data_IF_532036831191
#
_entry.id   IF_532036831191
#
_cell.length_a   1.000
_cell.length_b   1.000
_cell.length_c   1.000
_cell.angle_alpha   90.00
_cell.angle_beta   90.00
_cell.angle_gamma   90.00
#
_symmetry.space_group_name_H-M   'P 1'
#
loop_
_entity.id
_entity.type
_entity.pdbx_description
1 polymer ?
#
# COMPACT_ATOMS: atom_id res chain seq x y z
N UNK A 1 -4.41 10.68 -26.82
CA UNK A 1 -4.85 10.38 -26.38
C UNK A 1 -4.94 10.62 -25.04
N UNK A 2 -5.04 10.57 -23.92
CA UNK A 2 -5.06 10.32 -23.44
C UNK A 2 -5.26 9.16 -22.66
N UNK A 3 -4.96 9.34 -21.87
CA UNK A 3 -5.27 8.41 -21.58
C UNK A 3 -5.12 7.94 -19.88
N UNK A 4 -5.65 8.27 -19.25
CA UNK A 4 -6.01 7.99 -17.92
C UNK A 4 -5.42 7.03 -17.11
N UNK A 5 -6.03 6.57 -16.00
CA UNK A 5 -4.16 5.66 -14.95
C UNK A 5 -4.46 4.41 -15.74
N UNK A 6 -3.25 3.93 -15.74
CA UNK A 6 -2.71 2.36 -15.99
C UNK A 6 -4.10 1.53 -15.52
N UNK A 7 -4.23 0.55 -15.60
CA UNK A 7 -4.82 -1.01 -14.81
C UNK A 7 -4.20 -1.16 -13.79
N UNK A 8 -2.74 -1.20 -13.38
CA UNK A 8 -2.04 -0.86 -12.52
C UNK A 8 -2.36 0.21 -11.60
N UNK A 9 -2.22 1.13 -11.66
CA UNK A 9 -2.95 2.66 -10.55
C UNK A 9 -4.16 2.06 -10.31
N UNK A 10 -5.13 2.04 -11.38
CA UNK A 10 -6.65 1.51 -10.35
C UNK A 10 -6.68 0.22 -9.38
N UNK A 11 -5.58 -0.73 -10.06
CA UNK A 11 -5.28 -2.13 -8.56
C UNK A 11 -4.88 -1.24 -7.41
N UNK A 12 -3.67 -0.47 -7.72
CA UNK A 12 -3.21 0.08 -6.34
C UNK A 12 -4.06 0.67 -5.68
N UNK A 13 -5.13 1.72 -6.52
CA UNK A 13 -5.75 2.57 -6.00
C UNK A 13 -7.17 2.21 -5.11
N UNK A 14 -7.16 0.68 -5.99
CA UNK A 14 -8.60 0.37 -4.90
C UNK A 14 -8.19 -0.54 -4.09
N UNK A 15 -6.66 -1.18 -4.21
CA UNK A 15 -6.44 -1.64 -2.34
C UNK A 15 -6.18 -0.49 -1.34
N UNK A 16 -5.64 0.29 -1.58
CA UNK A 16 -5.48 1.44 -0.82
C UNK A 16 -7.11 1.94 -0.10
N UNK A 17 -8.03 1.78 -0.79
CA UNK A 17 -9.43 2.34 -0.77
C UNK A 17 -9.93 1.35 0.04
N UNK A 18 -9.82 -0.19 -0.25
CA UNK A 18 -10.34 -1.45 0.56
C UNK A 18 -9.56 -1.54 1.99
N UNK A 19 -8.59 -1.00 1.82
CA UNK A 19 -7.62 -0.90 2.97
C UNK A 19 -7.99 -0.35 4.15
N UNK A 20 -8.52 1.55 3.68
CA UNK A 20 -9.06 2.67 4.40
C UNK A 20 -10.64 2.21 4.77
N UNK A 21 -11.53 1.32 4.32
CA UNK A 21 -12.71 1.09 4.59
C UNK A 21 -12.34 0.49 5.91
N UNK A 22 -11.50 -0.55 5.87
CA UNK A 22 -10.87 -1.76 6.50
C UNK A 22 -11.12 -1.00 7.86
N UNK A 23 -10.19 -0.05 7.90
CA UNK A 23 -9.48 0.95 8.93
C UNK A 23 -10.55 1.53 9.38
N UNK A 24 -11.75 2.14 8.72
CA UNK A 24 -13.19 2.96 9.48
C UNK A 24 -13.53 1.77 10.08
N UNK A 25 -14.35 0.79 9.34
CA UNK A 25 -14.53 -0.53 10.21
C UNK A 25 -13.58 -0.26 12.05
N UNK A 26 -12.73 -0.50 11.66
CA UNK A 26 -11.62 -1.11 12.97
C UNK A 26 -12.13 0.06 14.31
N UNK A 27 -11.73 1.37 13.66
CA UNK A 27 -12.53 3.02 14.31
C UNK A 27 -13.48 2.53 14.86
N UNK A 28 -14.41 2.23 14.37
CA UNK A 28 -15.89 1.92 15.13
C UNK A 28 -15.60 1.41 16.30
N UNK A 29 -14.76 0.00 15.73
CA UNK A 29 -15.01 -1.46 16.85
C UNK A 29 -14.23 -1.12 18.23
N UNK A 30 -13.39 0.36 18.33
CA UNK A 30 -12.46 0.29 19.04
C UNK A 30 -12.58 1.69 19.43
N UNK A 31 -13.78 2.16 19.80
CA UNK A 31 -14.26 3.56 20.16
C UNK A 31 -13.34 4.73 19.60
N UNK A 32 -13.72 4.43 17.90
CA UNK A 32 -13.13 5.93 17.20
C UNK A 32 -11.71 5.68 17.35
N UNK A 33 -10.67 5.00 17.37
CA UNK A 33 -9.91 5.24 17.23
C UNK A 33 -9.25 6.01 16.37
N UNK A 34 -8.40 6.86 16.65
CA UNK A 34 -8.43 8.15 15.74
C UNK A 34 -7.06 7.89 14.66
N UNK A 35 -5.65 7.23 15.35
CA UNK A 35 -4.98 6.18 14.26
C UNK A 35 -5.78 5.86 13.38
N UNK A 36 -6.14 4.56 13.12
CA UNK A 36 -7.13 4.19 12.51
C UNK A 36 -8.43 5.16 11.30
N UNK A 37 -8.64 6.11 11.85
CA UNK A 37 -9.21 7.16 10.42
C UNK A 37 -8.08 7.95 10.42
N UNK A 38 -6.75 8.17 11.18
CA UNK A 38 -6.22 9.02 9.76
C UNK A 38 -5.10 8.27 9.00
N UNK A 39 -5.21 6.53 9.64
CA UNK A 39 -4.74 6.17 8.19
C UNK A 39 -5.55 5.81 7.01
N UNK A 40 -6.95 5.79 7.28
CA UNK A 40 -7.89 5.47 5.95
C UNK A 40 -7.92 6.63 5.37
N UNK A 41 -7.66 8.35 5.77
CA UNK A 41 -7.85 9.36 5.11
C UNK A 41 -6.21 9.03 4.58
N UNK A 42 -5.38 8.54 5.14
CA UNK A 42 -4.01 9.16 4.41
C UNK A 42 -4.18 7.73 3.15
N UNK A 43 -4.64 6.71 3.18
CA UNK A 43 -5.24 5.75 2.02
C UNK A 43 -5.74 5.78 1.07
N UNK A 44 -6.84 7.01 1.61
CA UNK A 44 -7.11 7.41 0.38
C UNK A 44 -6.54 8.75 -0.26
N UNK A 45 -6.17 9.43 0.45
CA UNK A 45 -5.47 10.58 -0.21
C UNK A 45 -4.18 9.64 -1.38
N UNK A 46 -3.44 8.67 -0.78
CA UNK A 46 -2.51 7.55 -2.04
C UNK A 46 -3.16 7.67 -2.59
N UNK A 47 -4.32 7.07 -2.66
CA UNK A 47 -5.24 6.35 -3.76
C UNK A 47 -5.98 7.54 -4.75
N UNK A 48 -5.69 8.58 -4.47
CA UNK A 48 -6.00 9.49 -5.43
C UNK A 48 -4.31 10.24 -6.33
N UNK A 49 -3.91 10.29 -5.12
CA UNK A 49 -2.03 10.56 -5.79
C UNK A 49 -1.32 9.44 -7.01
N UNK A 50 -1.55 8.47 -6.75
CA UNK A 50 -1.72 7.53 -7.12
C UNK A 50 -2.37 7.21 -8.44
N UNK A 51 -3.92 7.79 -8.48
CA UNK A 51 -3.95 8.01 -9.88
C UNK A 51 -3.80 9.31 -10.77
N UNK A 52 -3.43 10.22 -10.14
CA UNK A 52 -2.78 11.41 -10.45
C UNK A 52 -1.44 11.26 -11.02
N UNK A 53 -0.91 10.29 -10.77
CA UNK A 53 0.35 10.30 -11.08
C UNK A 53 0.72 9.98 -12.64
N UNK A 54 1.88 10.45 -13.89
CA UNK A 54 1.87 9.30 -15.01
C UNK A 54 1.62 8.12 -15.00
N UNK A 55 1.34 7.57 -15.96
CA UNK A 55 1.47 6.07 -15.88
C UNK A 55 2.74 5.28 -16.32
N UNK A 56 3.78 6.33 -16.51
CA UNK A 56 4.81 5.61 -16.62
C UNK A 56 5.98 6.28 -15.08
N UNK A 57 5.36 6.39 -14.24
CA UNK A 57 6.02 7.10 -12.83
C UNK A 57 6.98 5.65 -12.70
N UNK A 58 8.50 6.48 -12.43
CA UNK A 58 9.57 5.46 -12.04
C UNK A 58 8.83 4.60 -10.93
N UNK A 59 8.36 4.76 -9.69
CA UNK A 59 7.90 4.13 -8.65
C UNK A 59 6.94 3.10 -9.12
N UNK A 60 5.53 3.68 -9.78
CA UNK A 60 4.74 2.84 -10.27
C UNK A 60 5.52 1.60 -11.12
N UNK A 61 6.20 2.05 -11.90
CA UNK A 61 6.65 0.74 -12.74
C UNK A 61 7.51 0.10 -12.23
N UNK A 62 8.33 0.64 -10.85
CA UNK A 62 9.16 -0.83 -9.93
C UNK A 62 8.11 -1.39 -9.03
N UNK A 63 7.02 -0.63 -8.47
CA UNK A 63 5.97 -1.06 -8.19
C UNK A 63 5.20 -2.73 -8.80
N UNK A 64 5.18 -2.15 -10.31
CA UNK A 64 4.31 -3.12 -10.67
C UNK A 64 5.37 -4.36 -11.10
N UNK A 65 6.60 -3.86 -11.48
CA UNK A 65 7.76 -4.88 -11.06
C UNK A 65 8.21 -6.00 -10.96
N UNK A 66 7.51 -5.30 -8.80
CA UNK A 66 8.23 -5.77 -7.92
C UNK A 66 6.49 -6.45 -7.14
N UNK A 67 5.64 -6.09 -7.11
CA UNK A 67 4.41 -6.19 -6.22
C UNK A 67 3.66 -6.20 -6.88
N UNK A 68 3.21 -7.19 -8.27
CA UNK A 68 2.09 -7.37 -8.86
C UNK A 68 2.25 -9.04 -10.26
N UNK A 69 0.87 -9.29 -10.05
CA UNK A 69 0.72 -10.16 -11.04
C UNK A 69 -0.14 -9.54 -11.84
N UNK A 70 1.17 -9.14 -13.43
CA UNK A 70 0.34 -8.42 -14.59
C UNK A 70 0.24 -7.11 -13.91
N UNK A 71 -1.27 -6.97 -13.89
CA UNK A 71 -1.96 -5.40 -13.75
C UNK A 71 -2.83 -5.55 -12.54
N UNK A 72 -2.63 -6.29 -11.48
CA UNK A 72 -2.84 -6.77 -10.28
C UNK A 72 -1.92 -6.24 -9.42
N UNK A 73 -2.31 -5.55 -8.27
CA UNK A 73 -1.47 -4.98 -7.44
C UNK A 73 -1.23 -6.46 -6.50
N UNK A 74 -0.14 -6.96 -5.81
CA UNK A 74 -0.61 -7.95 -5.04
C UNK A 74 1.23 -7.95 -4.24
N UNK A 75 1.23 -7.24 -3.25
CA UNK A 75 2.02 -7.16 -2.70
C UNK A 75 2.23 -8.61 -1.54
N UNK A 76 4.27 -8.06 -1.62
CA UNK A 76 4.74 -9.41 -0.33
C UNK A 76 4.51 -8.68 1.17
N UNK A 77 4.85 -9.08 2.00
CA UNK A 77 4.42 -9.09 3.56
C UNK A 77 4.57 -7.78 3.95
N UNK A 78 5.88 -7.79 3.32
CA UNK A 78 6.57 -5.91 3.88
C UNK A 78 5.77 -5.23 3.84
N UNK A 79 5.63 -5.29 2.32
CA UNK A 79 4.66 -4.20 1.53
C UNK A 79 3.22 -3.88 2.25
N UNK A 80 2.82 -5.09 2.56
CA UNK A 80 1.01 -5.26 2.85
C UNK A 80 1.37 -4.60 3.99
N UNK A 81 2.25 -4.83 4.82
CA UNK A 81 2.21 -4.03 6.15
C UNK A 81 2.24 -3.01 6.38
N UNK A 82 3.30 -2.60 5.80
CA UNK A 82 3.56 -1.04 6.02
C UNK A 82 2.46 0.11 4.73
N UNK A 83 2.18 -0.87 4.11
CA UNK A 83 0.54 0.21 3.13
C UNK A 83 -0.25 0.39 4.01
N UNK A 84 -0.85 -1.03 5.03
CA UNK A 84 -1.43 -0.91 6.17
C UNK A 84 -1.56 0.23 7.05
N UNK A 85 -0.41 0.55 7.49
CA UNK A 85 0.32 0.92 8.47
C UNK A 85 0.30 2.63 8.09
N UNK A 86 -0.03 3.31 6.66
CA UNK A 86 0.44 4.49 6.32
C UNK A 86 0.08 5.76 7.30
N UNK A 87 0.88 6.25 7.66
CA UNK A 87 0.64 7.23 8.80
C UNK A 87 -0.24 7.09 9.83
N UNK A 88 0.15 5.53 10.17
CA UNK A 88 -0.59 5.00 11.17
C UNK A 88 0.11 5.52 12.43
N UNK A 89 1.42 5.51 12.57
CA UNK A 89 2.45 5.87 13.83
C UNK A 89 3.34 6.87 13.59
N UNK A 90 3.42 7.23 12.01
CA UNK A 90 4.08 8.62 11.66
C UNK A 90 3.15 9.86 11.01
N UNK A 91 2.51 10.55 11.58
CA UNK A 91 1.59 11.10 10.90
C UNK A 91 2.16 12.16 9.92
N UNK A 92 3.04 12.42 9.98
CA UNK A 92 3.77 13.22 8.37
C UNK A 92 4.39 13.25 7.41
N UNK A 93 4.53 11.58 7.33
CA UNK A 93 4.69 10.44 6.57
C UNK A 93 4.30 11.63 5.18
N UNK A 94 4.96 11.77 3.93
CA UNK A 94 5.22 12.01 3.11
C UNK A 94 4.41 10.93 1.70
N UNK A 95 3.36 11.34 0.86
CA UNK A 95 3.26 10.34 -0.19
C UNK A 95 4.50 9.74 -1.10
N UNK A 96 5.11 10.76 -1.63
CA UNK A 96 6.52 10.37 -2.63
C UNK A 96 7.39 9.48 -1.82
N UNK A 97 8.37 10.21 -0.72
CA UNK A 97 8.75 9.54 0.29
C UNK A 97 7.99 7.91 0.47
N UNK A 98 6.99 8.11 1.22
CA UNK A 98 6.32 6.56 1.29
C UNK A 98 6.22 5.78 0.26
N UNK A 99 5.84 6.11 -0.99
CA UNK A 99 5.88 5.17 -2.39
C UNK A 99 7.64 4.93 -2.74
N UNK A 100 8.17 5.80 -2.19
CA UNK A 100 9.80 5.24 -1.68
C UNK A 100 10.29 4.16 -1.32
N UNK A 101 9.69 4.13 -0.19
CA UNK A 101 9.26 3.24 1.10
C UNK A 101 8.92 1.99 0.61
N UNK A 102 7.69 1.83 -0.11
CA UNK A 102 6.96 0.87 -0.79
C UNK A 102 7.98 -0.18 -1.53
N UNK A 103 8.81 0.85 -2.86
CA UNK A 103 9.23 0.20 -3.62
C UNK A 103 10.56 -0.83 -2.95
N UNK A 104 11.23 -0.09 -2.16
CA UNK A 104 12.63 -0.81 -1.37
C UNK A 104 12.33 -1.87 -0.17
N UNK A 105 10.56 -2.01 0.29
CA UNK A 105 10.13 -2.78 0.52
C UNK A 105 10.10 -4.00 -0.10
N UNK A 106 9.55 -3.73 -1.31
CA UNK A 106 9.21 -4.48 -2.88
C UNK A 106 10.73 -5.54 -2.96
N UNK A 107 11.23 -4.67 -3.52
CA UNK A 107 13.25 -5.08 -3.25
C UNK A 107 13.88 -5.77 -2.46
N UNK A 108 13.42 -5.67 -1.07
CA UNK A 108 13.91 -6.29 -0.08
C UNK A 108 12.98 -7.85 0.02
N UNK A 109 12.12 -7.58 -0.09
CA UNK A 109 10.45 -9.25 -0.13
C UNK A 109 11.56 -10.02 -1.44
N UNK A 110 11.57 -9.60 -2.76
CA UNK A 110 12.03 -10.12 -3.67
C UNK A 110 12.74 -11.03 -3.47
N UNK A 111 14.44 -10.28 -2.97
CA UNK A 111 15.57 -10.80 -3.03
C UNK A 111 15.42 -11.56 -1.85
N UNK A 112 14.38 -11.50 -0.46
CA UNK A 112 14.18 -12.63 0.51
C UNK A 112 13.66 -13.92 0.09
N UNK A 113 12.52 -13.63 -0.36
CA UNK A 113 11.68 -14.42 -1.07
C UNK A 113 12.02 -16.10 -0.95
N UNK A 114 13.18 -16.00 -2.03
CA UNK A 114 13.76 -17.38 -1.99
C UNK A 114 14.10 -18.28 -0.85
N UNK A 115 14.27 -17.52 -0.08
CA UNK A 115 14.91 -17.88 1.15
C UNK A 115 13.75 -18.18 2.56
N UNK A 116 13.16 -17.19 2.54
CA UNK A 116 11.99 -17.38 3.55
C UNK A 116 10.56 -18.12 3.46
N UNK A 117 10.46 -17.91 1.77
CA UNK A 117 8.94 -18.54 0.93
C UNK A 117 8.39 -17.30 1.52
N UNK A 118 8.46 -16.24 1.95
CA UNK A 118 7.54 -15.01 1.91
C UNK A 118 6.68 -15.39 2.96
N UNK A 119 6.92 -15.93 4.24
CA UNK A 119 5.93 -16.41 4.90
C UNK A 119 5.66 -15.61 6.55
N UNK A 120 4.21 -15.36 6.47
CA UNK A 120 4.28 -14.38 7.64
C UNK A 120 3.94 -15.36 9.35
N UNK A 121 5.00 -14.56 9.99
CA UNK A 121 4.36 -15.53 11.56
C UNK A 121 3.38 -15.75 11.82
N UNK A 122 2.98 -17.09 12.26
CA UNK A 122 1.97 -17.60 12.54
C UNK A 122 1.34 -16.83 13.48
N UNK A 123 -0.04 -16.61 13.18
CA UNK A 123 -0.67 -15.58 14.49
C UNK A 123 -0.63 -14.07 14.08
N UNK A 124 -0.25 -14.02 12.86
CA UNK A 124 0.17 -12.06 13.19
C UNK A 124 -0.76 -11.76 11.89
N UNK A 125 -1.25 -10.63 12.88
CA UNK A 125 -2.27 -10.22 11.71
C UNK A 125 -1.80 -8.40 11.30
N UNK A 126 -1.46 -8.19 10.02
CA UNK A 126 -0.21 -6.95 9.99
C UNK A 126 -1.57 -6.01 10.00
N UNK A 127 -2.99 -6.23 10.54
CA UNK A 127 -3.97 -4.69 10.63
C UNK A 127 -4.23 -4.81 11.75
N UNK A 128 -3.57 -5.54 12.70
CA UNK A 128 -3.91 -5.38 14.99
C UNK A 128 -2.83 -4.74 14.79
#
# INVERSE_FOLDING_TARGET
>A
MESGPSRFQLSLADFCRSTAAWRRRKAEEYDRDERNLRTAAALEELALHVLNLPADDTRLLDLQRLAADGDDFLPDQRVLYELGRFRFHQPDTGLEPFLDTLVELAEADRGESGRFGGRLPEGDDPWA
#
